data_IF_616073779322
#
_entry.id   IF_616073779322
#
_cell.length_a   1.000
_cell.length_b   1.000
_cell.length_c   1.000
_cell.angle_alpha   90.00
_cell.angle_beta   90.00
_cell.angle_gamma   90.00
#
_symmetry.space_group_name_H-M   'P 1'
#
loop_
_entity.id
_entity.type
_entity.pdbx_description
1 polymer ?
#
# COMPACT_ATOMS: atom_id res chain seq x y z
N UNK A 1 -9.75 -2.69 3.53
CA UNK A 1 -10.99 -1.88 2.54
C UNK A 1 -10.63 -0.59 2.63
N UNK A 2 -10.32 0.27 1.34
CA UNK A 2 -10.33 1.69 0.77
C UNK A 2 -11.77 2.22 1.20
N UNK A 3 -11.68 3.33 1.95
CA UNK A 3 -12.41 4.08 2.38
C UNK A 3 -12.43 5.85 1.47
N UNK A 4 -13.75 6.03 0.84
CA UNK A 4 -13.84 7.22 -0.04
C UNK A 4 -14.93 8.14 0.58
N UNK A 5 -14.02 9.27 0.46
CA UNK A 5 -14.64 10.54 1.36
C UNK A 5 -14.97 11.32 0.38
N UNK A 6 -16.48 12.32 0.45
CA UNK A 6 -17.03 12.61 -0.56
C UNK A 6 -15.71 14.41 -0.12
N UNK A 7 -15.95 15.21 -0.91
CA UNK A 7 -15.77 16.34 -1.10
C UNK A 7 -16.55 17.58 -1.63
N UNK A 8 -16.84 18.64 -0.57
CA UNK A 8 -17.75 19.67 -0.77
C UNK A 8 -17.11 20.38 -2.11
N UNK A 9 -18.07 21.47 -2.81
CA UNK A 9 -19.13 20.97 -3.36
C UNK A 9 -19.21 19.77 -4.38
N UNK A 10 -20.10 19.16 -4.01
CA UNK A 10 -20.25 17.93 -6.03
C UNK A 10 -19.19 17.72 -6.20
N UNK A 11 -18.56 16.79 -4.83
CA UNK A 11 -17.13 16.06 -5.01
C UNK A 11 -15.50 17.32 -5.98
N UNK A 12 -15.94 18.35 -5.53
CA UNK A 12 -14.67 18.98 -6.77
C UNK A 12 -13.65 19.84 -6.18
N UNK A 13 -14.27 20.27 -4.68
CA UNK A 13 -12.99 21.56 -4.35
C UNK A 13 -12.02 20.46 -2.93
N UNK A 14 -11.32 19.20 -3.94
CA UNK A 14 -10.39 18.65 -3.70
C UNK A 14 -9.42 19.38 -2.76
N UNK A 15 -9.02 20.30 -3.23
CA UNK A 15 -8.01 21.49 -2.98
C UNK A 15 -8.22 22.03 -1.43
N UNK A 16 -9.57 22.48 -1.20
CA UNK A 16 -10.31 22.81 -0.38
C UNK A 16 -10.46 21.26 1.09
N UNK A 17 -10.93 20.71 0.78
CA UNK A 17 -10.95 19.09 1.39
C UNK A 17 -9.52 19.05 2.00
N UNK A 18 -8.15 19.18 1.43
CA UNK A 18 -6.83 18.47 1.71
C UNK A 18 -6.06 19.29 2.59
N UNK A 19 -6.73 20.45 2.84
CA UNK A 19 -6.26 21.85 3.83
C UNK A 19 -6.51 21.10 5.41
N UNK A 20 -7.43 20.32 5.51
CA UNK A 20 -7.46 19.62 6.89
C UNK A 20 -8.43 18.33 6.62
N UNK A 21 -7.57 17.56 6.35
CA UNK A 21 -7.63 15.65 5.93
C UNK A 21 -8.08 15.20 7.25
N UNK A 22 -8.85 14.11 6.87
CA UNK A 22 -9.13 13.04 8.05
C UNK A 22 -7.47 12.24 8.19
N UNK A 23 -6.82 12.68 9.48
CA UNK A 23 -5.69 11.62 10.01
C UNK A 23 -6.04 10.20 10.83
N UNK A 24 -4.86 9.92 11.28
CA UNK A 24 -5.15 8.35 12.05
C UNK A 24 -5.12 7.49 11.06
N UNK A 25 -5.66 7.28 9.57
CA UNK A 25 -6.40 6.40 8.67
C UNK A 25 -5.41 6.13 7.70
N UNK A 26 -5.24 5.42 7.23
CA UNK A 26 -4.03 4.85 5.88
C UNK A 26 -4.71 4.26 4.68
N UNK A 27 -6.30 4.33 4.63
CA UNK A 27 -6.61 3.41 3.64
C UNK A 27 -7.86 4.39 3.13
N UNK A 28 -7.74 6.23 3.36
CA UNK A 28 -8.31 6.55 2.77
C UNK A 28 -8.38 7.60 1.30
N UNK A 29 -9.46 7.80 0.17
CA UNK A 29 -9.03 8.21 -0.64
C UNK A 29 -10.03 9.55 -0.99
N UNK A 30 -10.22 10.40 -1.35
CA UNK A 30 -11.33 11.86 -1.84
C UNK A 30 -11.98 11.80 -3.00
N UNK A 31 -13.02 12.02 -2.79
CA UNK A 31 -13.62 11.78 -4.06
C UNK A 31 -13.31 13.39 -4.84
N UNK A 32 -13.10 12.85 -6.21
CA UNK A 32 -13.27 14.26 -7.17
C UNK A 32 -14.26 13.95 -8.51
N UNK A 33 -15.52 14.65 -8.76
CA UNK A 33 -16.13 14.50 -9.92
C UNK A 33 -15.92 15.64 -11.12
N UNK A 34 -15.82 15.23 -12.35
CA UNK A 34 -15.36 16.20 -13.08
C UNK A 34 -16.66 15.48 -14.40
N UNK A 35 -16.69 16.72 -15.54
CA UNK A 35 -17.83 16.50 -16.66
C UNK A 35 -17.24 17.18 -17.50
N UNK A 36 -16.32 16.67 -19.08
CA UNK A 36 -15.29 17.16 -19.53
C UNK A 36 -15.56 17.95 -20.91
N UNK A 37 -17.02 18.56 -20.33
CA UNK A 37 -17.95 19.75 -21.32
C UNK A 37 -17.85 21.06 -20.34
N UNK A 38 -17.85 20.65 -18.88
CA UNK A 38 -17.96 22.06 -17.65
C UNK A 38 -16.64 22.05 -16.97
N UNK A 39 -15.75 20.93 -16.89
CA UNK A 39 -14.86 21.18 -15.79
C UNK A 39 -13.60 21.04 -16.43
N UNK A 40 -12.59 21.72 -16.57
CA UNK A 40 -11.43 21.50 -17.53
C UNK A 40 -9.81 21.82 -16.68
N UNK A 41 -9.15 22.16 -17.20
CA UNK A 41 -7.77 23.08 -16.32
C UNK A 41 -7.69 23.02 -14.77
N UNK A 42 -8.72 23.85 -14.42
CA UNK A 42 -8.86 24.66 -13.19
C UNK A 42 -9.06 23.65 -11.99
N UNK A 43 -9.82 22.40 -12.66
CA UNK A 43 -10.23 21.33 -11.54
C UNK A 43 -9.55 20.40 -11.27
N UNK A 44 -8.84 20.10 -12.24
CA UNK A 44 -7.28 19.63 -12.36
C UNK A 44 -5.70 20.54 -11.38
N UNK A 45 -6.49 21.43 -11.55
CA UNK A 45 -5.05 22.46 -11.13
C UNK A 45 -5.18 21.82 -9.80
N UNK A 46 -6.95 22.21 -9.28
CA UNK A 46 -7.16 21.37 -8.02
C UNK A 46 -7.02 20.85 -7.41
N UNK A 47 -7.14 19.14 -8.22
CA UNK A 47 -7.13 17.89 -7.81
C UNK A 47 -4.79 18.32 -7.72
N UNK A 48 -4.18 18.60 -8.07
CA UNK A 48 -2.74 18.64 -8.19
C UNK A 48 -2.37 19.30 -6.83
N UNK A 49 -3.30 20.41 -6.24
CA UNK A 49 -3.04 20.84 -5.10
C UNK A 49 -2.89 19.91 -4.19
N UNK A 50 -4.40 19.05 -4.13
CA UNK A 50 -4.40 18.02 -3.31
C UNK A 50 -3.76 17.09 -2.80
N UNK A 51 -3.08 16.32 -4.00
CA UNK A 51 -2.05 15.57 -4.31
C UNK A 51 -0.86 15.76 -3.08
N UNK A 52 -0.72 16.99 -3.79
CA UNK A 52 0.88 17.90 -3.15
C UNK A 52 0.74 18.09 -1.73
N UNK A 53 -0.28 18.54 -1.13
CA UNK A 53 -0.87 18.55 0.19
C UNK A 53 -0.98 16.85 0.74
N UNK A 54 -0.65 15.66 0.04
CA UNK A 54 -0.74 14.63 0.93
C UNK A 54 -1.81 13.48 0.75
N UNK A 55 -2.90 14.46 -0.08
CA UNK A 55 -4.20 13.22 0.35
C UNK A 55 -4.12 12.56 -1.38
N UNK A 56 -4.65 10.92 -1.15
CA UNK A 56 -5.03 10.46 -2.21
C UNK A 56 -6.27 10.86 -3.28
N UNK A 57 -6.36 10.57 -4.45
CA UNK A 57 -7.79 11.14 -4.89
C UNK A 57 -8.41 9.79 -5.43
N UNK A 58 -9.70 9.64 -5.82
CA UNK A 58 -10.91 8.50 -6.64
C UNK A 58 -11.43 9.83 -7.62
N UNK A 59 -11.80 9.55 -8.85
CA UNK A 59 -12.18 10.14 -9.29
C UNK A 59 -13.80 9.09 -9.24
N UNK A 60 -14.81 9.27 -8.68
CA UNK A 60 -15.66 8.19 -8.86
C UNK A 60 -16.74 8.03 -9.57
N UNK A 61 -16.94 9.68 -10.15
CA UNK A 61 -17.82 9.84 -11.07
C UNK A 61 -16.92 10.65 -12.34
N UNK A 62 -17.20 10.03 -13.57
CA UNK A 62 -16.91 11.15 -14.87
C UNK A 62 -17.35 10.80 -15.95
N UNK A 63 -18.06 12.09 -16.57
CA UNK A 63 -18.84 12.50 -17.78
C UNK A 63 -18.05 13.31 -18.78
N UNK A 64 -18.21 12.44 -20.23
CA UNK A 64 -17.31 13.06 -21.58
C UNK A 64 -18.23 14.20 -22.08
N UNK A 65 -19.41 14.43 -21.91
CA UNK A 65 -20.47 15.79 -21.81
C UNK A 65 -20.12 16.82 -20.15
N UNK A 66 -21.63 17.57 -20.67
CA UNK A 66 -21.00 18.83 -19.66
C UNK A 66 -21.87 18.27 -18.77
N UNK A 67 -21.67 18.98 -17.69
CA UNK A 67 -22.49 18.49 -16.32
C UNK A 67 -24.05 18.80 -15.72
N UNK A 68 -24.11 18.59 -17.43
CA UNK A 68 -26.13 18.32 -17.16
C UNK A 68 -26.53 17.05 -17.40
N UNK A 69 -25.28 16.10 -17.72
CA UNK A 69 -25.38 15.14 -18.31
C UNK A 69 -26.12 14.46 -19.52
N UNK A 70 -26.11 16.00 -20.51
CA UNK A 70 -26.09 15.77 -21.47
C UNK A 70 -25.17 16.38 -22.59
N UNK A 71 -25.76 16.54 -23.73
CA UNK A 71 -24.96 17.53 -25.01
C UNK A 71 -24.05 16.93 -25.67
N UNK A 72 -22.95 17.37 -26.34
CA UNK A 72 -22.09 16.52 -26.84
C UNK A 72 -20.50 16.13 -26.38
N UNK A 73 -20.39 15.14 -27.09
CA UNK A 73 -19.10 14.59 -26.55
C UNK A 73 -18.01 15.59 -26.48
N UNK A 74 -17.15 15.92 -25.58
CA UNK A 74 -15.81 16.41 -25.00
C UNK A 74 -14.65 15.89 -25.23
N UNK A 75 -14.23 15.43 -26.70
CA UNK A 75 -13.00 13.76 -27.03
C UNK A 75 -11.51 14.53 -26.15
N UNK A 76 -11.54 16.17 -26.57
CA UNK A 76 -10.09 16.80 -26.35
C UNK A 76 -10.38 16.77 -24.84
N UNK A 77 -11.13 17.63 -23.91
CA UNK A 77 -11.15 17.80 -22.65
C UNK A 77 -11.12 16.67 -21.79
N UNK A 78 -11.91 15.55 -22.42
CA UNK A 78 -11.67 13.88 -21.81
C UNK A 78 -10.26 13.54 -22.38
N UNK A 79 -9.66 13.73 -23.14
CA UNK A 79 -8.44 12.73 -23.52
C UNK A 79 -7.23 13.65 -22.39
N UNK A 80 -7.13 15.11 -22.22
CA UNK A 80 -6.80 16.20 -20.74
C UNK A 80 -6.87 15.26 -19.52
N UNK A 81 -8.00 15.18 -19.25
CA UNK A 81 -8.36 14.09 -18.13
C UNK A 81 -7.71 12.63 -17.79
N UNK A 82 -8.17 12.05 -19.14
CA UNK A 82 -7.33 10.70 -19.05
C UNK A 82 -5.66 10.62 -19.03
N UNK A 83 -5.09 11.76 -19.34
CA UNK A 83 -3.81 11.25 -19.20
C UNK A 83 -3.29 12.01 -17.95
N UNK A 84 -4.34 13.00 -17.29
CA UNK A 84 -3.99 13.34 -15.93
C UNK A 84 -3.94 12.33 -14.88
N UNK A 85 -5.16 11.66 -15.07
CA UNK A 85 -5.58 10.80 -14.13
C UNK A 85 -4.45 9.07 -14.07
N UNK A 86 -3.97 8.91 -15.65
CA UNK A 86 -3.06 7.93 -15.89
C UNK A 86 -1.72 8.54 -15.19
N UNK A 87 -1.03 9.82 -15.49
CA UNK A 87 -0.17 10.45 -14.81
C UNK A 87 0.06 10.20 -14.02
N UNK A 88 -0.86 10.89 -13.13
CA UNK A 88 -1.11 10.61 -11.53
C UNK A 88 -1.11 9.36 -10.89
N UNK A 89 -1.59 8.28 -11.38
CA UNK A 89 -2.02 6.78 -10.96
C UNK A 89 -3.41 6.76 -10.02
N UNK A 90 -4.95 7.85 -10.65
CA UNK A 90 -5.76 8.15 -10.23
C UNK A 90 -6.98 6.84 -10.62
N UNK A 91 -7.60 6.46 -9.71
CA UNK A 91 -8.18 5.30 -9.79
C UNK A 91 -9.35 5.71 -10.57
N UNK A 92 -10.72 5.30 -11.56
CA UNK A 92 -11.82 6.36 -11.97
C UNK A 92 -12.85 5.14 -12.22
N UNK A 93 -14.14 5.92 -11.77
CA UNK A 93 -15.37 5.44 -12.05
C UNK A 93 -16.54 6.03 -13.53
N UNK A 94 -16.26 6.01 -14.78
CA UNK A 94 -17.07 6.47 -15.52
C UNK A 94 -18.60 6.69 -15.19
N UNK A 95 -19.27 7.79 -15.61
CA UNK A 95 -20.82 7.64 -15.95
C UNK A 95 -21.16 8.03 -16.94
N UNK A 96 -22.01 7.24 -17.99
CA UNK A 96 -22.83 6.80 -17.32
C UNK A 96 -23.48 5.10 -17.97
N UNK A 97 -23.15 3.71 -17.70
CA UNK A 97 -23.59 2.57 -18.30
C UNK A 97 -25.23 2.76 -17.65
N UNK A 98 -25.75 3.33 -19.15
CA UNK A 98 -27.02 3.08 -19.22
C UNK A 98 -27.99 3.63 -20.47
N UNK A 99 -29.25 3.08 -21.01
CA UNK A 99 -29.58 3.38 -22.19
C UNK A 99 -30.75 4.69 -22.03
N UNK A 100 -30.96 5.98 -20.87
CA UNK A 100 -31.46 6.85 -20.84
C UNK A 100 -31.40 7.53 -22.34
N UNK A 101 -31.89 8.30 -22.96
CA UNK A 101 -32.14 9.78 -23.69
C UNK A 101 -31.38 10.49 -23.39
N UNK A 102 -30.12 10.30 -23.32
CA UNK A 102 -28.93 11.20 -23.09
C UNK A 102 -27.44 11.48 -23.47
N UNK A 103 -26.68 12.19 -23.64
CA UNK A 103 -25.44 12.52 -24.22
C UNK A 103 -24.56 12.03 -23.18
N UNK A 104 -24.81 11.67 -22.14
CA UNK A 104 -23.74 10.90 -21.29
C UNK A 104 -23.89 9.08 -21.10
N UNK A 105 -24.94 8.67 -21.44
CA UNK A 105 -25.49 7.42 -21.26
C UNK A 105 -24.57 6.60 -22.47
N UNK A 106 -24.21 5.53 -22.06
CA UNK A 106 -22.77 4.56 -23.18
C UNK A 106 -23.78 3.67 -23.50
N UNK A 107 -25.33 3.73 -23.80
CA UNK A 107 -26.06 2.74 -24.84
C UNK A 107 -27.40 3.80 -25.31
N UNK A 108 -27.59 3.67 -26.84
CA UNK A 108 -28.77 3.71 -27.45
C UNK A 108 -30.01 3.09 -26.47
N UNK A 109 -30.98 3.91 -26.37
CA UNK A 109 -32.47 3.40 -25.61
C UNK A 109 -32.57 2.36 -26.44
N UNK A 110 -33.47 0.95 -25.43
CA UNK A 110 -33.76 -0.30 -25.57
C UNK A 110 -32.76 -1.52 -25.51
N UNK A 111 -31.48 -0.84 -25.04
CA UNK A 111 -30.05 -2.01 -25.24
C UNK A 111 -30.15 -2.74 -23.60
N UNK A 112 -30.40 -4.34 -24.34
CA UNK A 112 -30.29 -5.29 -23.08
C UNK A 112 -29.90 -4.73 -21.84
N UNK A 113 -30.83 -5.02 -20.36
CA UNK A 113 -29.74 -4.56 -19.47
C UNK A 113 -29.04 -6.02 -18.88
N UNK A 114 -28.78 -7.07 -19.69
CA UNK A 114 -28.16 -8.20 -19.67
C UNK A 114 -26.66 -8.18 -20.19
N UNK A 115 -26.44 -7.12 -20.64
CA UNK A 115 -25.12 -7.19 -21.86
C UNK A 115 -25.18 -7.58 -23.13
N UNK A 116 -24.49 -8.05 -23.71
CA UNK A 116 -23.99 -8.43 -25.33
C UNK A 116 -24.79 -7.43 -26.24
N UNK A 117 -24.18 -5.80 -25.94
CA UNK A 117 -24.18 -4.69 -26.95
C UNK A 117 -23.40 -5.22 -28.00
N UNK A 118 -23.65 -4.68 -29.14
CA UNK A 118 -23.08 -4.67 -30.36
C UNK A 118 -22.58 -2.77 -30.76
N UNK A 119 -21.77 -2.45 -31.37
CA UNK A 119 -20.90 -1.34 -31.51
C UNK A 119 -22.58 -0.39 -32.18
N UNK A 120 -23.32 -0.79 -32.40
CA UNK A 120 -24.85 0.09 -32.58
C UNK A 120 -25.34 0.36 -32.04
N UNK A 121 -25.14 -0.11 -30.57
CA UNK A 121 -25.84 -0.15 -29.27
C UNK A 121 -25.10 0.99 -28.32
N UNK A 122 -23.98 1.18 -29.17
CA UNK A 122 -23.28 2.68 -27.98
C UNK A 122 -23.38 3.72 -28.85
N UNK A 123 -23.51 4.78 -27.38
CA UNK A 123 -23.48 6.12 -27.94
C UNK A 123 -22.46 6.91 -28.10
N UNK A 124 -21.78 7.93 -28.83
CA UNK A 124 -21.01 8.23 -28.95
C UNK A 124 -19.83 8.45 -27.54
N UNK A 125 -20.52 8.99 -26.41
CA UNK A 125 -19.84 8.67 -24.87
C UNK A 125 -19.44 7.35 -24.51
N UNK A 126 -20.58 6.07 -24.60
CA UNK A 126 -20.19 4.85 -24.59
C UNK A 126 -18.50 3.89 -25.23
N UNK A 127 -18.86 4.68 -26.98
CA UNK A 127 -17.72 4.59 -27.73
C UNK A 127 -16.45 4.94 -27.30
N UNK A 128 -16.69 6.17 -26.85
CA UNK A 128 -15.10 6.70 -26.25
C UNK A 128 -15.03 6.12 -25.13
N UNK A 129 -15.92 6.01 -24.10
CA UNK A 129 -15.42 4.91 -22.30
C UNK A 129 -15.30 3.72 -22.60
N UNK A 130 -15.70 2.87 -23.84
CA UNK A 130 -15.15 1.32 -24.24
C UNK A 130 -13.78 1.60 -24.48
N UNK A 131 -13.22 2.32 -25.65
CA UNK A 131 -12.32 2.75 -25.83
C UNK A 131 -11.18 3.51 -25.01
N UNK A 132 -11.42 3.73 -24.39
CA UNK A 132 -10.69 4.17 -22.84
C UNK A 132 -10.37 3.08 -22.03
N UNK A 133 -11.34 2.54 -21.63
CA UNK A 133 -11.72 1.42 -20.60
C UNK A 133 -10.31 0.11 -21.45
N UNK A 134 -10.78 -0.14 -22.73
CA UNK A 134 -10.06 -0.89 -23.43
C UNK A 134 -8.58 -1.09 -23.93
N UNK A 135 -8.52 0.35 -23.76
CA UNK A 135 -7.35 1.01 -24.21
C UNK A 135 -6.41 1.80 -22.81
N UNK A 136 -7.13 1.56 -21.21
CA UNK A 136 -6.01 1.92 -20.50
C UNK A 136 -5.21 1.14 -20.16
N UNK A 137 -3.94 1.73 -20.88
CA UNK A 137 -2.66 1.92 -20.19
C UNK A 137 -2.42 3.11 -19.72
N UNK A 138 -2.35 3.56 -18.29
CA UNK A 138 -2.22 4.34 -17.47
C UNK A 138 -0.32 4.10 -17.90
N UNK A 139 0.37 5.20 -17.64
CA UNK A 139 1.69 5.13 -17.28
C UNK A 139 1.95 4.17 -15.81
N UNK A 140 2.89 3.78 -16.62
CA UNK A 140 2.73 2.00 -16.09
C UNK A 140 3.40 2.66 -13.87
N UNK A 141 2.82 2.44 -13.01
CA UNK A 141 3.46 2.00 -11.93
C UNK A 141 4.60 1.46 -12.48
N UNK A 142 6.20 1.87 -11.92
CA UNK A 142 7.28 2.10 -12.30
C UNK A 142 7.48 1.02 -13.45
N UNK A 143 7.65 1.34 -14.70
CA UNK A 143 7.75 0.43 -15.76
C UNK A 143 7.74 -1.15 -15.27
N UNK A 144 6.80 -1.66 -15.32
CA UNK A 144 6.85 -3.04 -15.28
C UNK A 144 7.43 -3.96 -15.76
N UNK A 145 8.74 -3.86 -16.57
CA UNK A 145 9.21 -4.42 -17.73
C UNK A 145 9.13 -5.99 -17.66
N UNK A 146 8.68 -5.88 -18.55
CA UNK A 146 8.89 -7.97 -18.52
C UNK A 146 10.01 -8.25 -18.75
N UNK A 147 10.50 -9.19 -18.23
CA UNK A 147 11.90 -9.82 -17.85
C UNK A 147 11.41 -11.04 -18.47
N UNK A 148 12.14 -11.49 -19.42
CA UNK A 148 12.28 -12.77 -20.32
C UNK A 148 13.51 -13.21 -19.41
N UNK A 149 12.91 -14.72 -18.75
CA UNK A 149 13.75 -15.26 -17.69
C UNK A 149 14.19 -16.18 -19.21
N UNK A 150 15.46 -17.20 -18.42
CA UNK A 150 16.17 -16.71 -17.05
C UNK A 150 17.16 -15.62 -16.94
N UNK A 151 16.88 -14.59 -16.23
CA UNK A 151 17.91 -13.10 -16.08
C UNK A 151 17.57 -12.62 -14.23
N UNK A 152 18.33 -11.85 -14.51
CA UNK A 152 18.46 -11.53 -13.10
C UNK A 152 17.59 -9.89 -12.93
N UNK A 153 16.30 -10.27 -11.92
CA UNK A 153 15.04 -9.11 -11.85
C UNK A 153 15.80 -8.19 -10.36
N UNK A 154 16.14 -6.81 -10.42
CA UNK A 154 16.47 -6.11 -8.90
C UNK A 154 14.90 -5.95 -8.37
N UNK A 155 15.20 -6.45 -6.88
CA UNK A 155 14.51 -6.23 -6.20
C UNK A 155 13.11 -4.99 -6.16
N UNK A 156 14.13 -3.50 -6.16
CA UNK A 156 13.64 -2.85 -6.77
C UNK A 156 12.45 -2.35 -7.75
N UNK A 157 13.02 -2.89 -8.97
CA UNK A 157 12.13 -2.98 -9.70
C UNK A 157 10.72 -3.56 -9.90
N UNK A 158 9.98 -4.01 -8.90
CA UNK A 158 8.83 -4.04 -9.18
C UNK A 158 7.56 -3.49 -9.71
N UNK A 159 6.67 -4.26 -10.18
CA UNK A 159 5.80 -4.28 -10.98
C UNK A 159 4.54 -3.04 -10.00
N UNK A 160 4.50 -3.81 -8.65
CA UNK A 160 3.60 -3.06 -7.81
C UNK A 160 4.23 -3.88 -6.45
N UNK A 161 3.76 -3.46 -5.28
CA UNK A 161 4.41 -3.27 -3.93
C UNK A 161 3.35 -2.82 -2.83
N UNK A 162 3.74 -3.76 -1.47
CA UNK A 162 2.50 -3.22 -0.40
C UNK A 162 3.85 -3.17 0.94
N UNK A 163 4.13 -1.52 1.75
CA UNK A 163 4.48 -1.63 2.46
C UNK A 163 6.27 -1.75 2.74
N UNK A 164 7.03 -2.04 1.54
CA UNK A 164 8.35 -1.75 1.70
C UNK A 164 8.43 -0.65 1.31
N UNK A 165 10.13 -0.35 1.61
CA UNK A 165 10.80 0.51 0.98
C UNK A 165 11.94 0.62 0.79
N UNK A 166 12.72 1.40 -0.47
CA UNK A 166 14.43 1.39 -0.99
C UNK A 166 15.40 2.23 -0.01
N UNK A 167 16.52 1.44 0.06
CA UNK A 167 17.64 2.43 0.74
C UNK A 167 18.85 1.94 -0.27
N UNK A 168 20.18 2.21 -0.03
CA UNK A 168 21.04 2.11 -0.59
C UNK A 168 21.89 0.85 -0.14
N UNK A 169 22.26 -0.02 -1.08
CA UNK A 169 22.89 -1.57 -1.14
C UNK A 169 24.56 -0.92 -0.75
N UNK A 170 24.90 -2.04 0.03
CA UNK A 170 26.41 -2.19 0.12
C UNK A 170 26.63 -3.56 -0.33
N UNK A 171 25.97 -4.23 -1.19
CA UNK A 171 26.45 -5.53 -2.03
C UNK A 171 27.16 -5.21 -3.20
N UNK A 172 27.83 -5.93 -3.34
CA UNK A 172 28.67 -5.89 -4.31
C UNK A 172 28.35 -5.40 -5.91
N UNK A 173 28.11 -4.44 -6.39
CA UNK A 173 27.85 -4.09 -7.83
C UNK A 173 27.14 -2.43 -7.22
N UNK A 174 26.69 -2.60 -6.23
CA UNK A 174 26.37 -1.24 -5.45
C UNK A 174 24.62 -1.02 -6.12
N UNK A 175 24.06 0.08 -6.18
CA UNK A 175 22.61 0.23 -6.71
C UNK A 175 21.63 0.37 -5.31
N UNK A 176 20.58 0.00 -5.20
CA UNK A 176 19.60 0.04 -3.95
C UNK A 176 19.42 -1.81 -3.73
N UNK A 177 18.73 -1.56 -2.55
CA UNK A 177 18.06 -2.91 -2.08
C UNK A 177 16.63 -2.79 -1.76
N UNK A 178 15.78 -3.56 -1.35
CA UNK A 178 14.33 -3.61 -0.82
C UNK A 178 14.20 -3.76 0.81
N UNK A 179 14.05 -2.90 1.68
CA UNK A 179 14.18 -2.85 3.39
C UNK A 179 12.93 -2.80 3.72
N UNK A 180 13.06 -2.32 4.91
CA UNK A 180 11.46 -2.72 5.92
C UNK A 180 10.47 -3.64 5.63
N UNK A 181 10.95 -4.74 4.82
CA UNK A 181 9.83 -5.40 4.63
C UNK A 181 9.07 -5.97 5.92
N UNK A 182 8.04 -5.57 6.50
CA UNK A 182 7.30 -6.37 7.42
C UNK A 182 6.41 -7.53 7.06
N UNK A 183 5.85 -8.40 7.86
CA UNK A 183 5.17 -9.34 7.61
C UNK A 183 3.67 -8.92 6.71
N UNK A 184 3.42 -9.69 5.82
CA UNK A 184 2.15 -9.12 4.73
C UNK A 184 2.39 -8.24 3.55
N UNK A 185 4.07 -7.27 3.41
CA UNK A 185 4.27 -7.41 2.49
C UNK A 185 4.64 -8.09 0.98
N UNK A 186 4.19 -7.19 0.42
CA UNK A 186 4.79 -8.20 -0.80
C UNK A 186 5.45 -7.09 -2.11
N UNK A 187 6.04 -7.67 -3.22
CA UNK A 187 6.07 -7.06 -4.37
C UNK A 187 6.09 -7.82 -5.32
N UNK A 188 5.51 -7.02 -6.78
CA UNK A 188 4.97 -8.61 -7.90
C UNK A 188 6.19 -7.77 -8.62
N UNK A 189 6.21 -8.67 -9.82
CA UNK A 189 7.47 -8.86 -11.22
C UNK A 189 6.42 -9.74 -12.34
N UNK A 190 6.80 -8.73 -13.51
CA UNK A 190 6.02 -9.91 -14.77
C UNK A 190 7.16 -9.88 -15.25
N UNK A 191 7.19 -11.37 -15.68
CA UNK A 191 8.18 -12.15 -16.45
C UNK A 191 7.65 -12.82 -17.58
N UNK A 192 8.42 -12.96 -18.78
CA UNK A 192 8.21 -14.06 -19.46
C UNK A 192 8.99 -15.12 -19.80
N UNK A 193 8.19 -16.50 -19.24
CA UNK A 193 9.17 -17.73 -19.56
C UNK A 193 9.22 -18.36 -20.34
N UNK A 194 9.78 -18.55 -21.32
CA UNK A 194 10.34 -19.26 -22.76
C UNK A 194 9.97 -20.41 -22.97
N UNK A 195 9.54 -21.11 -21.67
CA UNK A 195 9.41 -22.94 -22.42
C UNK A 195 8.59 -23.07 -20.51
N UNK A 196 7.90 -24.00 -20.73
CA UNK A 196 7.46 -24.54 -19.53
C UNK A 196 8.17 -25.65 -19.02
N UNK A 197 8.73 -25.55 -17.51
CA UNK A 197 9.19 -26.33 -16.88
C UNK A 197 9.66 -26.13 -15.74
N UNK A 198 10.99 -26.96 -14.80
CA UNK A 198 11.70 -26.14 -13.92
C UNK A 198 13.04 -25.64 -13.81
N UNK A 199 12.75 -24.53 -12.98
CA UNK A 199 13.87 -23.24 -12.86
C UNK A 199 14.10 -23.45 -11.44
N UNK A 200 15.54 -22.82 -11.14
CA UNK A 200 15.95 -22.70 -10.06
C UNK A 200 15.77 -20.98 -9.84
N UNK A 201 15.05 -20.47 -8.65
CA UNK A 201 15.16 -18.95 -8.42
C UNK A 201 15.76 -18.91 -7.55
N UNK A 202 16.20 -17.89 -7.34
CA UNK A 202 17.72 -17.88 -6.32
C UNK A 202 17.15 -16.06 -5.88
N UNK A 203 17.14 -15.78 -4.56
CA UNK A 203 17.18 -14.26 -3.85
C UNK A 203 18.33 -14.03 -3.08
N UNK A 204 18.55 -13.28 -3.52
CA UNK A 204 20.00 -12.12 -3.06
C UNK A 204 19.48 -11.65 -1.45
N UNK A 205 19.74 -11.79 -0.49
CA UNK A 205 19.04 -11.43 0.97
C UNK A 205 20.13 -11.12 1.84
N UNK A 206 19.63 -10.00 3.12
CA UNK A 206 20.35 -9.97 4.01
C UNK A 206 19.61 -9.72 5.12
N UNK A 207 20.06 -10.40 6.53
CA UNK A 207 19.28 -10.52 7.34
C UNK A 207 19.78 -10.27 8.80
N UNK A 208 19.65 -9.27 9.43
CA UNK A 208 20.06 -9.02 11.00
C UNK A 208 19.01 -10.09 12.21
N UNK A 209 18.31 -10.90 11.83
CA UNK A 209 17.56 -12.00 12.51
C UNK A 209 17.37 -13.48 11.44
N UNK A 210 17.05 -13.93 12.51
CA UNK A 210 16.68 -15.56 11.50
C UNK A 210 15.40 -15.53 11.37
N UNK A 211 14.59 -16.60 10.30
CA UNK A 211 13.38 -17.27 10.49
C UNK A 211 11.82 -16.20 9.92
N UNK A 212 12.72 -14.97 9.14
CA UNK A 212 11.77 -14.44 8.29
C UNK A 212 11.08 -15.40 7.05
N UNK A 213 10.19 -15.52 6.36
CA UNK A 213 10.13 -16.58 5.52
C UNK A 213 9.20 -15.08 3.74
N UNK A 214 10.31 -15.55 3.10
CA UNK A 214 9.75 -15.17 1.72
C UNK A 214 8.70 -16.18 1.33
N UNK A 215 8.05 -16.09 0.29
CA UNK A 215 7.00 -17.25 -0.13
C UNK A 215 6.77 -16.61 -1.78
N UNK A 216 7.35 -17.41 -2.75
CA UNK A 216 7.01 -17.35 -4.35
C UNK A 216 5.61 -17.67 -4.63
N UNK A 217 4.87 -16.78 -5.22
CA UNK A 217 3.05 -16.84 -5.87
C UNK A 217 2.93 -16.50 -6.98
N UNK A 218 1.80 -16.94 -7.79
CA UNK A 218 1.20 -15.51 -8.72
C UNK A 218 0.85 -14.54 -7.97
N UNK A 219 1.19 -13.43 -9.12
CA UNK A 219 0.67 -11.91 -8.07
C UNK A 219 -0.96 -12.43 -8.28
N UNK A 220 -1.20 -11.93 -6.57
CA UNK A 220 -2.59 -12.10 -6.28
C UNK A 220 -2.63 -13.40 -5.11
N UNK A 221 -1.60 -13.90 -5.21
CA UNK A 221 -1.13 -15.19 -3.76
C UNK A 221 -1.54 -16.42 -4.20
N UNK A 222 -2.42 -16.59 -5.12
CA UNK A 222 -2.45 -18.29 -5.95
C UNK A 222 -2.20 -18.57 -7.13
N UNK A 223 -1.29 -19.49 -7.87
CA UNK A 223 -0.88 -20.34 -7.22
C UNK A 223 0.36 -20.13 -6.12
N UNK A 224 0.74 -21.20 -5.61
CA UNK A 224 1.82 -20.39 -4.52
C UNK A 224 2.58 -21.74 -5.03
N UNK A 225 3.87 -21.04 -5.78
CA UNK A 225 5.36 -21.84 -6.18
C UNK A 225 6.12 -22.40 -4.91
N UNK A 226 6.35 -21.66 -4.01
CA UNK A 226 7.50 -21.82 -2.88
C UNK A 226 7.53 -21.10 -1.68
N UNK A 227 8.10 -21.34 -0.40
CA UNK A 227 8.55 -20.24 0.51
C UNK A 227 9.36 -20.95 1.04
N UNK A 228 10.93 -19.77 1.69
CA UNK A 228 11.90 -19.89 1.94
C UNK A 228 11.93 -19.39 2.87
N UNK A 229 12.90 -20.31 4.10
CA UNK A 229 13.30 -18.95 5.66
C UNK A 229 14.55 -18.52 5.24
N UNK A 230 14.37 -17.19 5.65
CA UNK A 230 15.64 -16.13 5.18
C UNK A 230 16.38 -16.64 6.96
N UNK A 231 17.95 -16.81 6.34
CA UNK A 231 18.98 -17.39 7.59
C UNK A 231 19.56 -16.02 8.02
N UNK A 232 19.70 -15.80 9.23
CA UNK A 232 21.01 -15.02 9.75
C UNK A 232 21.68 -14.67 8.94
N UNK A 233 22.30 -13.74 8.71
CA UNK A 233 23.60 -13.34 7.64
C UNK A 233 24.37 -12.39 8.39
N UNK A 234 23.90 -11.60 9.51
CA UNK A 234 24.98 -11.19 10.22
C UNK A 234 24.66 -9.61 10.61
N UNK A 235 23.64 -9.24 9.72
CA UNK A 235 23.19 -7.62 9.55
C UNK A 235 22.27 -7.62 8.40
N UNK A 236 21.79 -6.67 8.33
CA UNK A 236 21.03 -6.04 7.09
C UNK A 236 21.63 -5.63 5.83
N UNK A 237 22.74 -5.24 6.04
CA UNK A 237 24.00 -5.55 4.15
C UNK A 237 25.22 -6.48 4.41
N UNK A 238 24.84 -7.32 4.89
CA UNK A 238 25.12 -8.37 4.94
C UNK A 238 24.68 -9.48 4.16
N UNK A 239 25.53 -10.21 2.49
CA UNK A 239 24.37 -10.55 1.89
C UNK A 239 24.67 -11.94 1.72
N UNK A 240 23.59 -12.75 1.55
CA UNK A 240 24.26 -14.52 0.69
C UNK A 240 23.12 -14.65 0.08
N UNK A 241 22.92 -15.86 -0.53
CA UNK A 241 21.75 -16.09 -1.85
C UNK A 241 21.63 -17.89 -1.09
N UNK A 242 19.82 -17.61 -1.12
CA UNK A 242 18.61 -18.90 -1.13
C UNK A 242 18.78 -19.10 -2.29
N UNK A 243 17.87 -20.00 -2.33
CA UNK A 243 17.21 -21.01 -3.44
C UNK A 243 16.78 -22.08 -3.76
N UNK A 244 15.30 -22.23 -4.16
CA UNK A 244 14.70 -23.59 -4.22
C UNK A 244 14.45 -23.60 -5.88
N UNK A 245 14.02 -24.89 -6.32
CA UNK A 245 13.23 -25.21 -7.38
C UNK A 245 11.70 -24.95 -7.73
N UNK A 246 11.44 -24.36 -8.79
CA UNK A 246 9.93 -23.87 -9.07
C UNK A 246 9.33 -24.74 -10.69
N UNK A 247 8.47 -24.94 -10.72
CA UNK A 247 7.77 -25.26 -12.18
C UNK A 247 6.88 -23.98 -12.16
N UNK A 248 7.36 -23.60 -13.62
CA UNK A 248 6.54 -22.65 -14.47
C UNK A 248 5.75 -22.84 -16.02
N UNK A 249 4.88 -22.92 -16.17
CA UNK A 249 4.19 -22.18 -17.46
C UNK A 249 4.59 -21.61 -18.33
N UNK A 250 5.29 -21.97 -19.61
CA UNK A 250 5.75 -20.53 -20.59
C UNK A 250 4.38 -19.39 -21.13
N UNK A 251 4.73 -18.61 -21.21
CA UNK A 251 4.35 -17.08 -21.64
C UNK A 251 4.81 -16.54 -20.32
N UNK A 252 4.04 -15.21 -20.90
CA UNK A 252 3.57 -14.03 -19.81
C UNK A 252 3.32 -14.36 -18.68
N UNK A 253 3.67 -13.96 -17.54
CA UNK A 253 2.52 -14.24 -16.08
C UNK A 253 3.33 -12.81 -14.83
N UNK A 254 2.44 -12.84 -14.49
CA UNK A 254 2.87 -11.61 -13.18
C UNK A 254 3.15 -12.53 -11.54
N UNK A 255 4.67 -12.88 -11.34
CA UNK A 255 4.84 -13.28 -9.91
C UNK A 255 4.53 -12.26 -8.76
N UNK A 256 4.57 -12.70 -7.66
CA UNK A 256 4.98 -11.97 -6.11
C UNK A 256 5.85 -12.51 -5.34
N UNK A 257 6.39 -11.77 -4.50
CA UNK A 257 7.59 -12.70 -3.76
C UNK A 257 6.75 -11.64 -2.57
N UNK A 258 6.21 -12.57 -1.27
CA UNK A 258 5.56 -12.26 -0.33
C UNK A 258 6.06 -12.19 1.24
N UNK A 259 6.28 -11.49 2.07
CA UNK A 259 6.79 -11.72 3.25
C UNK A 259 5.84 -12.34 4.32
N UNK A 260 5.88 -13.76 4.28
CA UNK A 260 4.88 -14.57 5.45
C UNK A 260 5.55 -14.25 6.20
N UNK A 261 6.58 -13.90 6.72
CA UNK A 261 6.77 -14.20 8.47
C UNK A 261 8.06 -13.01 8.11
N UNK A 262 7.76 -12.24 9.36
CA UNK A 262 8.73 -11.34 9.81
C UNK A 262 10.25 -12.46 10.50
N UNK A 263 11.19 -11.97 10.49
CA UNK A 263 12.77 -12.22 10.70
C UNK A 263 12.87 -11.58 12.22
N UNK A 264 12.71 -12.25 13.07
CA UNK A 264 13.04 -11.52 14.64
C UNK A 264 12.22 -12.44 15.66
N UNK A 265 13.45 -12.37 16.66
CA UNK A 265 12.99 -12.42 17.99
C UNK A 265 11.84 -11.74 18.54
N UNK A 266 10.67 -12.40 19.40
CA UNK A 266 9.86 -11.34 20.50
C UNK A 266 10.75 -11.94 21.73
N UNK A 267 10.10 -10.72 22.40
CA UNK A 267 10.16 -10.78 23.71
C UNK A 267 8.96 -11.75 23.98
N UNK A 268 8.76 -12.86 25.27
CA UNK A 268 7.55 -13.56 25.85
C UNK A 268 7.55 -13.98 27.11
N UNK A 269 6.85 -14.51 28.03
CA UNK A 269 6.62 -14.90 29.18
C UNK A 269 6.84 -14.26 29.80
N UNK A 270 6.45 -12.88 29.50
CA UNK A 270 5.99 -11.48 30.41
C UNK A 270 5.16 -11.63 31.42
N UNK A 271 5.64 -11.18 32.66
CA UNK A 271 4.91 -11.49 33.83
C UNK A 271 4.88 -10.14 34.37
N UNK A 272 3.87 -9.54 35.23
CA UNK A 272 3.15 -8.35 35.82
C UNK A 272 4.81 -8.14 37.03
N UNK A 273 5.35 -7.11 36.72
CA UNK A 273 6.38 -6.07 37.17
C UNK A 273 7.91 -6.65 36.35
N UNK A 274 7.39 -6.82 35.61
CA UNK A 274 8.87 -7.09 34.22
C UNK A 274 8.97 -5.96 33.63
N UNK A 275 9.88 -5.71 32.88
CA UNK A 275 10.64 -4.76 32.01
C UNK A 275 11.78 -4.50 31.03
N UNK A 276 11.60 -4.27 30.03
CA UNK A 276 12.17 -3.68 28.89
C UNK A 276 12.62 -2.33 28.85
N UNK A 277 13.91 -1.72 28.66
CA UNK A 277 14.80 -0.73 28.83
C UNK A 277 15.67 -0.50 27.54
N UNK A 278 14.97 0.45 26.77
CA UNK A 278 15.85 1.19 25.42
C UNK A 278 16.94 2.54 26.40
N UNK A 279 17.97 2.58 26.06
CA UNK A 279 18.90 3.23 26.99
C UNK A 279 19.15 4.33 26.16
N UNK A 280 18.90 4.32 25.09
CA UNK A 280 19.57 5.36 24.27
C UNK A 280 18.73 5.95 23.17
N UNK A 281 17.85 6.12 23.13
CA UNK A 281 16.86 6.34 21.99
C UNK A 281 16.92 7.92 22.08
N UNK A 282 17.41 8.69 20.92
CA UNK A 282 17.24 9.98 20.80
C UNK A 282 16.32 10.86 20.00
N UNK A 283 15.28 11.68 20.54
CA UNK A 283 14.06 12.03 19.97
C UNK A 283 14.34 13.23 19.40
N UNK A 284 14.57 13.80 18.07
CA UNK A 284 15.16 14.79 17.05
C UNK A 284 14.30 16.20 17.77
N UNK A 285 13.02 16.37 18.09
CA UNK A 285 12.31 17.35 18.37
C UNK A 285 11.63 17.04 19.36
N UNK A 286 11.16 18.37 20.18
CA UNK A 286 10.09 18.14 20.83
C UNK A 286 8.63 18.37 20.58
N UNK A 287 7.48 17.13 20.74
CA UNK A 287 6.24 17.10 20.42
C UNK A 287 5.19 15.81 21.08
N UNK A 288 4.04 15.91 19.79
CA UNK A 288 3.66 14.68 20.11
C UNK A 288 4.07 13.73 19.24
N UNK A 289 4.03 12.12 19.50
CA UNK A 289 4.62 11.18 19.20
C UNK A 289 3.42 10.27 19.12
N UNK A 290 3.03 9.27 18.25
CA UNK A 290 2.39 8.26 18.17
C UNK A 290 3.58 7.25 18.46
N UNK A 291 3.04 6.16 19.18
CA UNK A 291 3.67 4.71 19.68
C UNK A 291 2.86 3.93 19.57
N UNK A 292 3.28 3.27 18.76
CA UNK A 292 2.91 1.60 18.32
C UNK A 292 3.77 0.35 18.99
N UNK A 293 2.53 -0.19 19.00
CA UNK A 293 3.87 -1.46 19.91
C UNK A 293 2.87 -2.55 19.19
N UNK A 294 4.25 -3.81 18.15
CA UNK A 294 3.36 -4.98 17.69
C UNK A 294 3.69 -6.19 18.51
N UNK A 295 2.44 -6.33 19.36
CA UNK A 295 2.19 -7.33 19.87
C UNK A 295 1.17 -8.53 19.78
N UNK A 296 1.50 -9.84 20.77
CA UNK A 296 0.62 -11.18 20.43
C UNK A 296 -0.44 -11.50 21.57
N UNK A 297 -1.22 -11.91 21.94
CA UNK A 297 -1.75 -12.25 23.14
C UNK A 297 -2.91 -13.37 22.89
N UNK A 298 -2.90 -14.43 23.23
CA UNK A 298 -3.98 -15.68 23.00
C UNK A 298 -5.40 -14.79 23.26
N UNK A 299 -5.95 -14.71 24.78
CA UNK A 299 -6.57 -14.98 25.32
C UNK A 299 -6.49 -13.14 25.56
N UNK A 300 -5.55 -11.82 25.15
CA UNK A 300 -5.63 -10.12 25.54
C UNK A 300 -5.71 -10.27 27.45
N UNK A 301 -5.64 -9.17 27.79
CA UNK A 301 -6.19 -8.90 29.38
C UNK A 301 -4.55 -8.35 29.48
N UNK A 302 -3.12 -8.77 28.93
CA UNK A 302 -1.94 -7.81 28.94
C UNK A 302 -2.19 -6.47 29.29
N UNK A 303 -1.38 -5.73 29.93
CA UNK A 303 -1.39 -4.27 29.57
C UNK A 303 0.37 -3.89 30.20
N UNK A 304 0.99 -2.69 29.33
CA UNK A 304 2.12 -2.20 29.44
C UNK A 304 2.21 -0.37 29.58
N UNK A 305 2.73 -0.19 30.16
CA UNK A 305 3.01 1.23 30.05
C UNK A 305 4.50 1.75 29.83
N UNK A 306 4.57 2.96 28.76
CA UNK A 306 6.12 3.68 28.21
C UNK A 306 6.11 4.41 29.54
N UNK A 307 7.57 4.62 30.21
CA UNK A 307 7.63 4.97 31.04
C UNK A 307 9.33 5.81 30.44
N UNK A 308 9.84 6.22 31.17
CA UNK A 308 11.82 6.37 31.59
C UNK A 308 12.06 5.43 32.53
N UNK A 309 13.20 4.91 32.44
CA UNK A 309 13.40 3.78 32.92
C UNK A 309 13.72 4.53 34.52
N UNK A 310 13.29 3.89 35.47
CA UNK A 310 12.96 3.92 37.07
C UNK A 310 11.59 4.91 37.70
N UNK A 311 11.05 4.82 36.23
CA UNK A 311 9.23 4.85 36.24
C UNK A 311 8.60 6.21 36.25
N UNK A 312 9.38 7.20 36.41
CA UNK A 312 8.56 8.56 35.72
C UNK A 312 9.83 9.52 35.30
N UNK A 313 8.93 10.47 34.01
CA UNK A 313 7.79 10.34 33.83
C UNK A 313 7.06 9.04 33.25
N UNK A 314 6.18 8.92 33.29
CA UNK A 314 5.11 8.09 32.60
C UNK A 314 4.27 8.46 31.90
N UNK A 315 4.65 8.19 30.11
CA UNK A 315 4.16 8.45 29.05
C UNK A 315 2.58 7.82 28.55
N UNK A 316 2.25 6.44 29.52
CA UNK A 316 1.32 6.17 29.48
C UNK A 316 1.31 4.72 28.93
N UNK A 317 -0.15 3.84 29.82
CA UNK A 317 -0.69 2.75 29.65
C UNK A 317 -1.53 2.19 28.32
N UNK A 318 -1.10 1.25 28.39
CA UNK A 318 -1.72 0.61 26.70
C UNK A 318 -2.69 -0.86 27.07
N UNK A 319 -3.78 -1.49 27.08
CA UNK A 319 -4.24 -2.66 26.81
C UNK A 319 -3.94 -3.58 25.32
N UNK A 320 -3.41 -4.82 26.29
CA UNK A 320 -3.32 -5.63 24.83
C UNK A 320 -4.10 -6.69 24.76
N UNK A 321 -4.94 -6.59 23.07
CA UNK A 321 -6.00 -7.28 22.73
C UNK A 321 -5.49 -8.53 22.82
N UNK A 322 -6.65 -9.38 22.83
CA UNK A 322 -6.49 -10.61 22.13
C UNK A 322 -6.38 -11.21 20.58
N UNK A 323 -4.67 -11.15 20.41
CA UNK A 323 -5.40 -11.83 18.72
C UNK A 323 -5.62 -13.20 18.77
N UNK A 324 -5.60 -13.95 19.11
CA UNK A 324 -5.81 -15.50 19.01
C UNK A 324 -4.55 -16.51 18.69
N UNK A 325 -3.21 -16.36 19.30
CA UNK A 325 -2.22 -16.97 19.02
C UNK A 325 -0.81 -15.88 19.57
N UNK A 326 0.16 -16.81 19.78
CA UNK A 326 1.72 -16.47 20.71
C UNK A 326 2.16 -15.57 19.40
N UNK A 327 1.92 -16.09 18.34
CA UNK A 327 2.20 -15.57 17.20
C UNK A 327 1.68 -15.06 16.04
N UNK A 328 0.47 -14.34 16.35
CA UNK A 328 -0.60 -13.99 15.76
C UNK A 328 -0.31 -12.53 15.87
N UNK A 329 -0.34 -11.68 15.39
CA UNK A 329 0.67 -10.04 15.70
C UNK A 329 -0.78 -9.15 15.14
N UNK A 330 -0.78 -8.51 15.99
CA UNK A 330 -1.71 -6.76 16.07
C UNK A 330 -0.63 -5.73 16.04
N UNK A 331 -1.15 -4.59 15.99
CA UNK A 331 -0.27 -3.46 16.12
C UNK A 331 -1.01 -2.63 16.81
N UNK A 332 -1.27 -2.38 18.51
CA UNK A 332 -1.78 -1.32 19.19
C UNK A 332 -1.34 0.03 19.12
N UNK A 333 -1.78 1.22 19.68
CA UNK A 333 -1.25 2.29 19.20
C UNK A 333 -1.48 3.48 20.03
N UNK A 334 -0.81 4.57 20.43
CA UNK A 334 -1.54 5.41 21.83
C UNK A 334 -0.71 6.81 21.37
N UNK A 335 -1.23 8.33 21.71
CA UNK A 335 -0.19 9.45 21.46
C UNK A 335 0.99 9.44 22.75
N UNK A 336 1.93 9.84 22.77
CA UNK A 336 2.62 10.30 23.67
C UNK A 336 3.30 12.04 23.75
N UNK A 337 3.43 12.90 24.68
CA UNK A 337 4.17 14.14 24.51
C UNK A 337 5.60 13.70 25.16
N UNK A 338 6.75 13.99 23.88
CA UNK A 338 8.22 14.28 24.27
C UNK A 338 8.96 14.91 24.03
N UNK A 339 9.67 15.31 25.22
CA UNK A 339 10.97 15.74 24.84
C UNK A 339 11.82 15.43 23.90
N UNK A 340 12.45 16.70 23.08
CA UNK A 340 13.52 16.79 22.62
C UNK A 340 14.99 15.95 23.04
N UNK A 341 16.08 15.33 22.72
CA UNK A 341 17.52 14.90 23.24
C UNK A 341 17.31 13.41 23.36
N UNK A 342 18.20 12.98 24.22
CA UNK A 342 18.47 11.55 24.59
C UNK A 342 17.17 10.77 25.88
N UNK A 343 16.82 9.85 25.45
CA UNK A 343 15.72 8.92 26.54
C UNK A 343 15.91 7.76 26.77
N UNK A 344 15.90 7.48 27.82
CA UNK A 344 15.72 6.00 28.44
C UNK A 344 14.52 5.49 28.29
N UNK A 345 14.18 4.77 27.24
CA UNK A 345 12.52 4.03 27.32
C UNK A 345 12.66 3.27 28.23
N UNK A 346 11.38 2.93 29.51
CA UNK A 346 10.84 1.80 29.76
C UNK A 346 10.05 1.34 29.33
N UNK A 347 9.49 -0.14 28.98
CA UNK A 347 8.30 -0.63 28.93
C UNK A 347 7.88 -1.28 29.46
N UNK A 348 7.30 -0.84 30.74
CA UNK A 348 6.99 -1.62 32.13
C UNK A 348 5.63 -2.71 31.53
N UNK A 349 5.64 -3.76 32.86
CA UNK A 349 4.73 -4.77 32.15
C UNK A 349 3.81 -4.74 33.44
N UNK A 350 2.59 -4.41 33.27
CA UNK A 350 1.30 -4.24 34.28
C UNK A 350 0.66 -4.91 34.57
N UNK A 351 0.61 -6.16 33.19
CA UNK A 351 -0.06 -7.30 33.12
C UNK A 351 0.89 -7.83 32.20
N UNK A 352 0.78 -9.24 32.61
CA UNK A 352 1.72 -10.49 31.27
C UNK A 352 0.47 -11.15 30.49
N UNK A 353 1.48 -12.18 30.25
CA UNK A 353 0.30 -12.75 28.97
C UNK A 353 0.34 -12.22 27.70
N UNK A 354 1.06 -11.78 27.42
CA UNK A 354 1.58 -10.98 25.51
C UNK A 354 3.01 -11.08 25.25
N UNK A 355 3.12 -10.73 24.46
CA UNK A 355 4.69 -11.10 23.48
C UNK A 355 4.56 -9.80 22.77
N UNK A 356 6.00 -9.33 23.07
CA UNK A 356 6.52 -7.76 22.22
C UNK A 356 7.68 -8.42 20.86
N UNK A 357 7.12 -7.57 20.18
CA UNK A 357 7.82 -7.74 18.79
C UNK A 357 9.03 -6.61 18.51
N UNK A 358 8.05 -5.85 18.40
CA UNK A 358 8.59 -3.79 18.30
C UNK A 358 7.87 -3.21 19.03
N UNK A 359 8.72 -2.00 19.41
CA UNK A 359 7.76 -0.69 19.03
C UNK A 359 8.19 0.20 18.22
N UNK A 360 7.87 1.54 17.62
CA UNK A 360 8.18 2.09 16.76
C UNK A 360 6.95 3.58 17.57
N UNK A 361 8.44 4.53 17.36
CA UNK A 361 8.24 6.33 17.35
C UNK A 361 7.74 6.93 16.41
N UNK A 362 6.49 7.28 15.91
CA UNK A 362 6.55 8.65 14.90
C UNK A 362 5.85 9.97 15.43
N UNK A 363 6.28 10.70 15.21
CA UNK A 363 6.33 11.56 15.22
C UNK A 363 4.69 12.13 14.45
N UNK A 364 4.17 12.87 15.14
CA UNK A 364 2.76 13.40 14.88
C UNK A 364 2.99 15.21 14.95
N UNK A 365 3.24 15.50 13.03
CA UNK A 365 2.67 16.83 13.06
C UNK A 365 1.77 17.74 14.16
#
# INVERSE_FOLDING_TARGET
NLIIVGTPPWSQQVDEASRDPITGYRNIAYTLHFYAGSHGQYLRDWASTAMSNGIALFVTEWGSVDASGDGGVNAGETTLWVNFMKANGISNANWALNDKAEGASALTPGASGNGGWNSGQLTPSGTLAKNIISNWSGTPPPTCTTVTTPDTIQAEAWCNMSGVQNENTSDTGGGQNVGYIDTGDWMSYSINVAAAGSYKISYRVASAASGAQLQLEQAGGTPVYGSLTIPYTGGWQTWTTISHDVTLAAGQQNIAISAKKGGGANVGYLDAGDWMSYPSVNIPSAGTYMVEYRVASVSGGGNLNLEEAGGTPSYGAINIPATGGWQTWTTIKHNVSLSAGAHKFGIKVNNGGWNLNWFRLTKIN
#
